data_IF_190678087797
#
_entry.id   IF_190678087797
#
_cell.length_a   1.000
_cell.length_b   1.000
_cell.length_c   1.000
_cell.angle_alpha   90.00
_cell.angle_beta   90.00
_cell.angle_gamma   90.00
#
_symmetry.space_group_name_H-M   'P 1'
#
loop_
_entity.id
_entity.type
_entity.pdbx_description
1 polymer ?
#
# COMPACT_ATOMS: atom_id res chain seq x y z
N UNK A 1 14.73 -9.48 2.41
CA UNK A 1 12.77 -8.65 2.25
C UNK A 1 12.11 -8.97 3.45
N UNK A 2 12.05 -8.02 4.34
CA UNK A 2 11.07 -8.13 5.38
C UNK A 2 9.43 -7.75 4.18
N UNK A 3 8.67 -8.71 4.33
CA UNK A 3 7.59 -8.24 4.06
C UNK A 3 6.14 -8.38 4.90
N UNK A 4 6.71 -8.16 6.17
CA UNK A 4 5.35 -8.38 7.51
C UNK A 4 6.26 -7.81 8.67
N UNK A 5 5.84 -6.99 9.55
CA UNK A 5 6.19 -7.01 10.81
C UNK A 5 4.89 -6.95 11.65
N UNK A 6 5.15 -8.36 13.16
CA UNK A 6 3.91 -8.00 13.78
C UNK A 6 4.96 -7.75 15.87
N UNK A 7 4.40 -6.87 15.92
CA UNK A 7 4.97 -6.55 17.81
C UNK A 7 4.07 -5.66 17.97
N UNK A 8 5.20 -5.12 18.99
CA UNK A 8 4.70 -3.90 19.94
C UNK A 8 4.87 -2.57 19.72
N UNK A 9 4.44 -1.09 19.42
CA UNK A 9 4.79 0.09 19.00
C UNK A 9 5.86 0.60 20.67
N UNK A 10 7.12 0.57 20.20
CA UNK A 10 7.99 1.30 21.02
C UNK A 10 8.01 2.25 20.83
N UNK A 11 7.90 3.25 19.82
CA UNK A 11 7.96 4.52 19.67
C UNK A 11 7.53 5.52 18.17
N UNK A 12 7.27 6.48 18.44
CA UNK A 12 6.04 7.16 17.23
C UNK A 12 6.29 8.57 17.43
N UNK A 13 7.06 8.81 16.03
CA UNK A 13 7.91 10.20 15.59
C UNK A 13 6.94 10.51 14.79
N UNK A 14 6.51 12.05 13.92
CA UNK A 14 5.83 12.38 12.98
C UNK A 14 5.78 11.68 11.60
N UNK A 15 7.00 10.98 11.44
CA UNK A 15 7.58 10.50 10.24
C UNK A 15 7.06 8.65 9.90
N UNK A 16 7.75 8.30 11.61
CA UNK A 16 7.82 6.87 11.06
C UNK A 16 7.76 6.30 12.90
N UNK A 17 7.16 5.21 12.97
CA UNK A 17 7.27 4.17 13.83
C UNK A 17 8.23 3.38 14.01
N UNK A 18 8.53 2.89 15.58
CA UNK A 18 9.80 2.13 15.79
C UNK A 18 9.04 1.04 16.38
N UNK A 19 9.24 -0.38 15.80
CA UNK A 19 8.20 -1.65 16.17
C UNK A 19 9.11 -2.80 17.18
N UNK A 20 8.96 -3.08 17.78
CA UNK A 20 9.61 -4.00 18.71
C UNK A 20 8.91 -5.63 18.26
N UNK A 21 9.78 -5.81 17.60
CA UNK A 21 9.55 -7.42 17.39
C UNK A 21 11.14 -8.27 17.77
N UNK A 22 10.15 -8.99 19.28
CA UNK A 22 11.31 -9.98 19.75
C UNK A 22 12.41 -9.02 20.51
N UNK A 23 12.59 -7.82 20.51
CA UNK A 23 13.93 -7.50 21.64
C UNK A 23 14.84 -6.59 20.11
N UNK A 24 14.24 -6.75 19.10
CA UNK A 24 14.80 -5.73 17.47
C UNK A 24 13.79 -5.00 17.24
N UNK A 25 14.20 -3.36 17.17
CA UNK A 25 13.17 -2.54 16.96
C UNK A 25 13.80 -1.91 15.33
N UNK A 26 12.36 -1.99 14.53
CA UNK A 26 12.12 -1.76 13.44
C UNK A 26 11.62 -0.28 13.07
N UNK A 27 12.34 0.66 12.10
CA UNK A 27 12.36 1.66 11.88
C UNK A 27 11.46 1.95 10.85
N UNK A 28 10.08 2.11 10.63
CA UNK A 28 8.70 1.91 9.82
C UNK A 28 8.41 2.91 9.31
N UNK A 29 8.44 3.75 8.25
CA UNK A 29 7.59 5.02 7.82
C UNK A 29 6.52 4.31 7.70
N UNK A 30 5.35 5.52 7.57
CA UNK A 30 3.88 5.08 7.63
C UNK A 30 3.54 5.87 7.24
N UNK A 31 2.27 6.05 6.72
CA UNK A 31 1.31 7.06 6.10
C UNK A 31 0.56 7.68 8.06
N UNK A 32 0.16 9.07 7.62
CA UNK A 32 -0.33 9.70 8.83
C UNK A 32 -1.33 9.29 9.35
N UNK A 33 -2.39 8.39 8.55
CA UNK A 33 -3.16 7.69 9.17
C UNK A 33 -3.16 6.31 10.17
N UNK A 34 -1.98 5.62 9.38
CA UNK A 34 -1.43 4.21 9.73
C UNK A 34 -0.68 5.17 11.39
N UNK A 35 -0.28 6.37 11.59
CA UNK A 35 0.42 6.83 12.60
C UNK A 35 -1.03 6.99 13.52
N UNK A 36 -1.67 7.99 13.24
CA UNK A 36 -2.74 8.18 14.31
C UNK A 36 -3.48 6.88 14.81
N UNK A 37 -3.83 5.99 13.60
CA UNK A 37 -4.53 5.01 14.79
C UNK A 37 -3.68 3.99 15.22
N UNK A 38 -2.09 3.95 15.06
CA UNK A 38 -1.25 3.03 15.70
C UNK A 38 -0.88 3.98 17.12
N UNK A 39 -0.91 5.14 17.11
CA UNK A 39 -1.05 6.31 18.48
C UNK A 39 -2.23 6.25 19.39
N UNK A 40 -3.56 5.70 18.71
CA UNK A 40 -4.53 5.54 19.22
C UNK A 40 -5.06 4.14 19.96
N UNK A 41 -4.13 2.94 19.46
CA UNK A 41 -4.27 1.75 20.07
C UNK A 41 -3.68 1.78 21.41
N UNK A 42 -4.62 1.57 22.53
CA UNK A 42 -4.60 0.93 23.87
C UNK A 42 -3.55 0.04 24.38
N UNK A 43 -3.48 -1.11 23.43
CA UNK A 43 -2.72 -2.37 23.53
C UNK A 43 -1.19 -2.41 23.01
N UNK A 44 -0.84 -1.02 22.16
CA UNK A 44 0.27 -1.05 21.48
C UNK A 44 0.67 -1.97 20.59
N UNK A 45 -0.31 -2.78 20.09
CA UNK A 45 -0.22 -3.98 18.80
C UNK A 45 -0.03 -3.39 18.03
N UNK A 46 1.13 -3.93 16.72
CA UNK A 46 1.21 -3.17 15.94
C UNK A 46 0.99 -4.46 14.55
N UNK A 47 0.72 -4.78 13.49
CA UNK A 47 0.44 -5.26 12.25
C UNK A 47 1.01 -4.53 11.10
N UNK A 48 1.53 -4.39 10.57
CA UNK A 48 1.86 -3.91 9.60
C UNK A 48 2.82 -4.81 8.13
N UNK A 49 2.26 -4.69 7.17
CA UNK A 49 2.82 -5.15 5.61
C UNK A 49 3.64 -4.08 5.30
N UNK A 50 5.12 -4.58 4.60
CA UNK A 50 6.00 -3.60 4.59
C UNK A 50 6.74 -3.99 3.32
N UNK A 51 7.29 -3.17 2.69
CA UNK A 51 8.31 -2.98 1.67
C UNK A 51 9.70 -2.52 2.24
N UNK A 52 10.66 -3.24 1.80
CA UNK A 52 12.08 -3.00 1.45
C UNK A 52 12.78 -2.25 0.53
N UNK A 53 13.08 -1.57 1.58
CA UNK A 53 14.12 -0.16 0.05
C UNK A 53 15.45 -0.28 0.34
N UNK A 54 15.81 -0.61 -0.61
CA UNK A 54 17.65 -1.34 -0.59
C UNK A 54 17.96 -0.45 -1.54
N UNK A 55 19.77 0.10 -1.05
CA UNK A 55 20.11 1.11 -2.15
C UNK A 55 21.19 1.17 -1.49
N UNK A 56 22.67 1.45 -1.98
CA UNK A 56 24.26 1.54 -1.82
C UNK A 56 24.04 1.62 -0.18
N UNK A 57 23.63 3.15 0.14
CA UNK A 57 23.85 3.47 1.12
C UNK A 57 22.22 3.53 2.48
N UNK A 58 21.24 2.74 1.88
CA UNK A 58 19.65 3.03 2.33
C UNK A 58 19.34 1.62 2.61
N UNK A 59 19.10 1.85 3.66
CA UNK A 59 17.68 0.68 4.05
C UNK A 59 16.97 0.76 4.84
N UNK A 60 16.11 0.94 4.48
CA UNK A 60 14.45 1.72 4.76
C UNK A 60 13.13 0.37 4.69
N UNK A 61 12.47 0.56 5.66
CA UNK A 61 11.02 0.35 5.42
C UNK A 61 9.99 0.62 5.15
N UNK A 62 8.82 0.71 4.62
CA UNK A 62 7.39 1.39 4.64
C UNK A 62 6.47 0.21 5.38
N UNK A 63 5.55 0.86 5.62
CA UNK A 63 4.65 -0.18 6.24
C UNK A 63 3.07 0.79 6.21
N UNK A 64 2.46 -0.74 5.63
CA UNK A 64 0.92 -0.54 6.00
C UNK A 64 0.12 -1.19 6.23
N UNK A 65 -1.16 -0.99 6.68
CA UNK A 65 -2.04 -1.31 7.63
C UNK A 65 -2.68 -2.77 6.77
N UNK A 66 -2.72 -2.33 5.32
CA UNK A 66 -3.71 -3.77 4.51
C UNK A 66 -2.44 -3.79 3.17
N UNK A 67 -3.13 -5.18 2.13
CA UNK A 67 -1.99 -5.41 1.68
C UNK A 67 -2.51 -4.53 -0.04
N UNK A 68 -4.22 -3.90 -0.01
CA UNK A 68 -4.18 -3.36 -0.88
C UNK A 68 -3.26 -1.86 -1.12
N UNK A 69 -2.84 -1.31 -0.07
CA UNK A 69 -2.44 -0.22 0.45
C UNK A 69 -0.37 -0.58 -0.34
N UNK A 70 0.21 -0.92 0.47
CA UNK A 70 1.41 -2.34 0.15
C UNK A 70 1.19 -1.78 -1.50
N UNK A 71 0.34 -3.06 -1.93
CA UNK A 71 0.00 -3.07 -3.85
C UNK A 71 0.38 -1.86 -4.24
N UNK A 72 -0.94 -0.89 -3.93
CA UNK A 72 -0.60 0.35 -4.64
C UNK A 72 0.67 1.15 -4.31
N UNK A 73 1.19 0.86 -3.40
CA UNK A 73 2.29 1.83 -3.38
C UNK A 73 3.29 1.07 -3.94
N UNK A 74 3.78 -0.11 -4.54
CA UNK A 74 4.47 -0.76 -4.98
C UNK A 74 4.08 -0.73 -6.31
N UNK A 75 3.00 -0.20 -7.07
CA UNK A 75 2.80 0.06 -8.38
C UNK A 75 3.15 1.55 -8.57
N UNK A 76 3.04 2.59 -7.76
CA UNK A 76 3.17 3.58 -7.65
C UNK A 76 4.55 4.24 -7.76
N UNK A 77 5.32 3.34 -7.08
CA UNK A 77 7.17 3.00 -7.30
C UNK A 77 6.97 2.33 -8.03
N UNK A 78 7.05 1.40 -9.08
CA UNK A 78 7.12 0.94 -10.56
C UNK A 78 6.90 1.77 -11.30
N UNK A 79 6.64 3.06 -11.32
CA UNK A 79 6.48 4.70 -12.35
C UNK A 79 8.24 5.07 -12.35
N UNK A 80 8.64 5.44 -13.53
CA UNK A 80 10.01 6.03 -13.26
C UNK A 80 9.61 7.21 -13.06
N UNK A 81 11.08 7.72 -11.96
CA UNK A 81 11.09 9.00 -11.35
C UNK A 81 10.36 8.89 -10.28
N UNK A 82 9.36 8.22 -9.84
CA UNK A 82 8.28 7.93 -8.10
C UNK A 82 9.37 6.82 -7.25
N UNK A 83 9.99 7.86 -6.52
CA UNK A 83 10.71 7.48 -5.44
C UNK A 83 9.23 6.83 -4.00
N UNK A 84 10.03 6.15 -3.00
CA UNK A 84 9.16 5.42 -2.09
C UNK A 84 8.63 7.01 -1.12
N UNK A 85 9.19 7.61 -1.08
CA UNK A 85 8.81 8.99 -0.77
C UNK A 85 7.29 9.81 -0.79
N UNK A 86 7.70 10.00 -2.14
CA UNK A 86 6.52 10.63 -3.36
C UNK A 86 5.60 9.76 -2.97
N UNK A 87 5.90 8.36 -3.28
CA UNK A 87 4.32 7.33 -2.98
C UNK A 87 3.70 7.04 -1.71
N UNK A 88 4.17 6.86 -0.77
CA UNK A 88 4.38 7.81 0.41
C UNK A 88 3.26 9.03 0.68
N UNK A 89 3.89 10.02 0.23
CA UNK A 89 3.02 11.36 0.03
C UNK A 89 1.46 11.14 -0.71
N UNK A 90 1.35 10.62 -1.77
CA UNK A 90 0.81 10.06 -2.56
C UNK A 90 -0.63 9.50 -1.74
N UNK A 91 -0.73 8.39 -1.14
CA UNK A 91 -1.24 7.95 0.29
C UNK A 91 -1.57 8.82 1.18
N UNK A 92 -0.70 9.69 1.24
CA UNK A 92 -1.35 10.70 2.13
C UNK A 92 -2.67 11.25 2.22
N UNK A 93 -2.60 11.85 0.80
CA UNK A 93 -3.87 12.43 -0.08
C UNK A 93 -5.49 12.10 0.24
N UNK A 94 -5.38 10.71 0.26
CA UNK A 94 -6.64 10.15 -0.07
C UNK A 94 -6.84 8.50 0.78
N UNK A 95 -7.91 8.09 0.82
CA UNK A 95 -7.91 6.35 0.44
C UNK A 95 -7.36 5.97 -0.81
N UNK A 96 -6.54 4.47 -0.75
CA UNK A 96 -6.73 3.78 -1.73
C UNK A 96 -7.51 3.93 -3.32
N UNK A 97 -8.78 3.32 -2.88
CA UNK A 97 -9.73 3.10 -3.57
C UNK A 97 -9.66 4.93 -4.04
N UNK A 98 -10.18 5.77 -3.63
CA UNK A 98 -10.42 7.12 -3.88
C UNK A 98 -8.88 7.32 -4.97
N UNK A 99 -8.20 7.33 -4.92
CA UNK A 99 -6.82 7.58 -5.81
C UNK A 99 -6.65 6.81 -6.96
N UNK A 100 -7.11 5.05 -6.64
CA UNK A 100 -7.37 4.39 -7.87
C UNK A 100 -8.37 4.77 -8.93
N UNK A 101 -9.63 5.56 -8.47
CA UNK A 101 -10.76 5.87 -9.22
C UNK A 101 -10.29 7.18 -9.82
N UNK A 102 -9.54 8.21 -9.14
CA UNK A 102 -8.54 9.14 -9.85
C UNK A 102 -8.22 8.72 -10.75
N UNK A 103 -7.01 7.68 -10.33
CA UNK A 103 -6.47 7.93 -11.48
C UNK A 103 -6.79 6.42 -13.03
N UNK A 104 -7.83 5.84 -12.79
CA UNK A 104 -9.11 5.18 -13.60
C UNK A 104 -9.93 6.47 -14.28
N UNK A 105 -9.90 7.15 -14.04
CA UNK A 105 -10.87 8.48 -14.67
C UNK A 105 -10.18 9.40 -15.17
N UNK A 106 -8.08 8.96 -15.15
CA UNK A 106 -7.54 10.19 -15.92
C UNK A 106 -7.10 11.52 -15.00
N UNK A 107 -7.56 11.77 -13.72
CA UNK A 107 -7.80 12.88 -13.08
C UNK A 107 -6.11 13.02 -12.24
N UNK A 108 -5.36 13.40 -13.40
CA UNK A 108 -3.86 14.19 -12.40
C UNK A 108 -3.78 15.41 -11.09
N UNK A 109 -5.07 16.04 -10.82
CA UNK A 109 -4.61 16.93 -10.54
C UNK A 109 -4.29 16.68 -8.35
N UNK A 110 -5.47 16.11 -8.24
CA UNK A 110 -4.80 15.41 -6.63
C UNK A 110 -3.59 15.15 -6.84
N UNK A 111 -2.94 14.22 -7.42
CA UNK A 111 -1.61 14.02 -7.25
C UNK A 111 -0.27 15.22 -7.37
N UNK A 112 -0.69 16.15 -7.62
CA UNK A 112 0.28 17.86 -7.97
C UNK A 112 0.10 18.36 -6.70
N UNK A 113 -0.70 17.60 -5.47
CA UNK A 113 -0.58 18.45 -4.16
C UNK A 113 0.40 17.85 -3.32
N UNK A 114 0.78 16.86 -3.63
CA UNK A 114 2.22 15.92 -3.36
C UNK A 114 3.78 17.10 -3.19
N UNK A 115 4.45 16.79 -2.53
CA UNK A 115 5.33 17.90 -3.08
C UNK A 115 6.62 16.91 -3.37
N UNK A 116 7.40 17.28 -4.34
CA UNK A 116 8.48 16.86 -5.34
C UNK A 116 7.25 15.89 -6.72
N UNK A 117 5.69 16.05 -6.82
CA UNK A 117 5.70 15.28 -7.72
C UNK A 117 4.96 16.97 -8.60
N UNK A 118 5.32 17.21 -9.55
CA UNK A 118 5.21 17.98 -10.60
C UNK A 118 3.71 17.56 -11.55
N UNK A 119 3.24 18.61 -12.24
CA UNK A 119 2.23 18.64 -13.44
C UNK A 119 2.23 16.71 -14.70
N UNK A 120 4.13 16.99 -14.99
CA UNK A 120 4.23 16.00 -15.75
C UNK A 120 4.47 14.75 -15.10
N UNK A 121 5.29 14.73 -14.19
CA UNK A 121 4.99 13.33 -12.58
C UNK A 121 3.93 12.86 -12.69
N UNK A 122 3.03 13.88 -12.14
CA UNK A 122 1.32 13.42 -12.14
C UNK A 122 0.62 12.78 -13.30
N UNK A 123 1.14 13.23 -14.37
CA UNK A 123 0.50 13.07 -16.07
C UNK A 123 0.92 11.49 -15.83
N UNK A 124 2.30 11.65 -15.76
CA UNK A 124 2.81 9.96 -16.10
C UNK A 124 2.49 8.97 -15.26
N UNK A 125 2.00 8.98 -13.86
CA UNK A 125 1.59 8.23 -12.95
C UNK A 125 0.34 7.88 -13.48
N UNK A 126 -0.36 8.75 -14.01
CA UNK A 126 -2.28 8.22 -14.64
C UNK A 126 -2.01 7.53 -15.78
N UNK A 127 -0.84 8.41 -16.54
CA UNK A 127 -0.67 7.17 -17.77
C UNK A 127 -1.11 5.76 -17.75
N UNK A 128 0.67 5.60 -17.19
CA UNK A 128 1.51 4.45 -16.98
C UNK A 128 0.58 3.41 -16.23
N UNK A 129 -0.26 3.96 -14.87
CA UNK A 129 -1.38 3.00 -14.00
C UNK A 129 -2.59 2.73 -14.60
N UNK A 130 -3.45 4.03 -15.09
CA UNK A 130 -4.87 3.78 -15.49
C UNK A 130 -5.06 2.69 -16.03
N UNK A 131 -4.72 1.83 -16.85
CA UNK A 131 -5.48 0.09 -16.99
C UNK A 131 -4.66 -0.45 -16.07
N UNK A 132 -3.88 -0.24 -15.17
CA UNK A 132 -3.48 -1.47 -14.16
C UNK A 132 -4.19 -1.42 -12.53
N UNK A 133 -5.13 -0.14 -12.55
CA UNK A 133 -5.55 0.05 -11.72
C UNK A 133 -7.29 -0.41 -11.76
N UNK A 134 -7.33 0.04 -13.55
CA UNK A 134 -8.90 -0.38 -13.61
C UNK A 134 -9.16 -1.93 -13.95
N UNK A 135 -8.20 -2.55 -14.20
CA UNK A 135 -8.47 -4.25 -14.39
C UNK A 135 -8.68 -4.67 -13.12
N UNK A 136 -8.09 -5.04 -12.18
CA UNK A 136 -7.96 -5.57 -10.60
C UNK A 136 -9.42 -5.60 -9.99
N UNK A 137 -10.38 -4.89 -10.08
CA UNK A 137 -12.03 -5.06 -9.66
C UNK A 137 -12.24 -5.95 -10.25
N UNK A 138 -12.10 -6.54 -11.48
CA UNK A 138 -12.88 -7.43 -12.55
C UNK A 138 -12.42 -8.95 -12.51
N UNK A 139 -11.08 -8.20 -12.36
CA UNK A 139 -9.99 -9.57 -11.77
C UNK A 139 -10.73 -10.75 -10.89
N UNK A 140 -10.77 -10.18 -9.12
CA UNK A 140 -10.27 -10.39 -8.15
C UNK A 140 -12.35 -10.79 -7.98
N UNK A 141 -13.09 -10.53 -8.40
CA UNK A 141 -14.74 -10.49 -8.45
C UNK A 141 -14.83 -11.58 -9.61
N UNK A 142 -13.80 -12.19 -10.79
CA UNK A 142 -14.05 -13.04 -11.88
C UNK A 142 -13.65 -14.53 -11.32
N UNK A 143 -12.15 -14.13 -10.27
CA UNK A 143 -11.41 -15.44 -9.73
C UNK A 143 -12.25 -15.62 -8.95
N UNK A 144 -12.89 -15.36 -7.72
CA UNK A 144 -13.51 -14.96 -6.48
C UNK A 144 -14.83 -16.46 -6.74
N UNK A 145 -15.21 -15.62 -7.83
CA UNK A 145 -16.86 -16.58 -8.42
C UNK A 145 -16.53 -17.59 -8.98
N UNK A 146 -15.34 -17.82 -10.19
CA UNK A 146 -14.97 -19.07 -10.14
C UNK A 146 -14.45 -20.26 -9.60
N UNK A 147 -13.49 -19.97 -8.30
CA UNK A 147 -13.45 -20.72 -7.67
C UNK A 147 -14.41 -21.00 -6.46
N UNK A 148 -15.35 -20.26 -6.36
CA UNK A 148 -16.88 -20.49 -5.62
C UNK A 148 -17.40 -21.58 -6.69
N UNK A 149 -17.64 -21.31 -8.18
CA UNK A 149 -18.59 -22.21 -8.87
C UNK A 149 -17.89 -23.79 -9.19
N UNK A 150 -16.51 -23.37 -9.51
CA UNK A 150 -15.43 -24.60 -9.41
C UNK A 150 -15.42 -25.88 -7.96
N UNK A 151 -15.66 -25.04 -6.96
CA UNK A 151 -15.83 -25.78 -5.64
C UNK A 151 -17.15 -26.36 -5.42
N UNK A 152 -18.26 -25.63 -5.99
CA UNK A 152 -20.20 -25.87 -6.33
C UNK A 152 -19.89 -27.53 -6.96
N UNK A 153 -19.27 -26.79 -8.35
CA UNK A 153 -19.31 -28.37 -9.26
C UNK A 153 -18.71 -29.33 -8.75
N UNK A 154 -17.52 -29.01 -8.16
CA UNK A 154 -16.73 -30.23 -7.52
C UNK A 154 -17.67 -31.28 -6.70
N UNK A 155 -18.28 -30.68 -5.51
CA UNK A 155 -19.07 -31.21 -4.89
C UNK A 155 -20.34 -32.12 -5.25
N UNK A 156 -21.22 -31.38 -6.07
CA UNK A 156 -22.29 -31.72 -7.14
C UNK A 156 -21.61 -32.98 -8.06
N UNK A 157 -20.24 -33.06 -8.41
CA UNK A 157 -19.71 -34.13 -8.97
C UNK A 157 -19.47 -35.31 -8.19
N UNK A 158 -19.40 -35.17 -6.70
CA UNK A 158 -19.26 -36.23 -5.43
C UNK A 158 -20.22 -36.67 -4.99
N UNK A 159 -21.53 -36.50 -5.23
CA UNK A 159 -23.06 -36.22 -4.92
C UNK A 159 -23.00 -35.91 -3.15
N UNK A 160 -22.60 -34.64 -3.07
CA UNK A 160 -23.12 -33.93 -2.20
C UNK A 160 -24.06 -33.13 -1.99
#
# INVERSE_FOLDING_TARGET
MIAHLSGTLFFASDRFVVVDVGGVGYKVRVTLDTLRELRAKADKKVSLWTHTVVREDVLDLYGFQNESELEFFELLISVSGIGPKSALGILNIAPVEHLREAIAQGDASALTKVSGIGSKSAQKIVLELRDKVGGRGDEIMSGTLREEHDAIEGLVARGY
#
